data_IF_079041523517
#
_entry.id   IF_079041523517
#
_cell.length_a   1.000
_cell.length_b   1.000
_cell.length_c   1.000
_cell.angle_alpha   90.00
_cell.angle_beta   90.00
_cell.angle_gamma   90.00
#
_symmetry.space_group_name_H-M   'P 1'
#
loop_
_entity.id
_entity.type
_entity.pdbx_description
1 polymer ?
#
# COMPACT_ATOMS: atom_id res chain seq x y z
N UNK A 1 3.78 -16.40 -6.37
CA UNK A 1 2.82 -15.34 -7.16
C UNK A 1 1.61 -15.31 -7.11
N UNK A 2 1.13 -15.30 -5.75
CA UNK A 2 -0.07 -15.46 -5.81
C UNK A 2 -0.92 -13.81 -6.28
N UNK A 3 -1.62 -13.67 -7.23
CA UNK A 3 -1.95 -12.54 -7.64
C UNK A 3 -3.63 -12.17 -7.10
N UNK A 4 -3.70 -11.55 -5.57
CA UNK A 4 -5.15 -11.44 -5.63
C UNK A 4 -4.79 -10.01 -5.42
N UNK A 5 -6.02 -9.70 -6.15
CA UNK A 5 -6.30 -8.04 -6.85
C UNK A 5 -6.95 -7.58 -5.29
N UNK A 6 -6.84 -6.81 -4.45
CA UNK A 6 -7.92 -6.54 -3.28
C UNK A 6 -9.44 -6.42 -4.25
N UNK A 7 -9.75 -7.29 -3.96
CA UNK A 7 -11.54 -7.08 -4.10
C UNK A 7 -12.40 -6.60 -3.23
N UNK A 8 -12.52 -5.02 -4.41
CA UNK A 8 -13.60 -4.37 -3.49
C UNK A 8 -14.72 -5.23 -2.63
N UNK A 9 -14.78 -5.44 -1.51
CA UNK A 9 -15.41 -5.73 -0.47
C UNK A 9 -15.65 -5.67 1.28
N UNK A 10 -14.84 -4.25 1.46
CA UNK A 10 -14.56 -3.52 2.67
C UNK A 10 -14.22 -2.05 2.60
N UNK A 11 -15.40 -1.60 3.11
CA UNK A 11 -16.12 -0.13 2.93
C UNK A 11 -15.50 0.63 3.82
N UNK A 12 -15.24 0.14 4.77
CA UNK A 12 -15.15 1.16 6.34
C UNK A 12 -14.30 1.56 6.69
N UNK A 13 -12.42 0.93 6.66
CA UNK A 13 -11.32 1.32 6.91
C UNK A 13 -10.33 0.71 6.48
N UNK A 14 -10.12 1.36 5.03
CA UNK A 14 -8.95 1.22 4.63
C UNK A 14 -7.52 2.16 4.74
N UNK A 15 -6.28 1.77 5.29
CA UNK A 15 -5.06 2.61 5.76
C UNK A 15 -3.88 1.72 5.12
N UNK A 16 -3.27 2.73 4.25
CA UNK A 16 -1.80 2.20 3.76
C UNK A 16 -0.59 3.01 5.01
N UNK A 17 0.21 2.41 5.00
CA UNK A 17 1.15 3.34 5.87
C UNK A 17 2.62 2.59 4.44
N UNK A 18 3.17 3.58 3.59
CA UNK A 18 3.64 3.26 2.28
C UNK A 18 5.14 3.59 3.45
N UNK A 19 6.12 2.70 3.35
CA UNK A 19 7.64 2.92 4.27
C UNK A 19 8.64 2.87 2.64
N UNK A 20 9.47 3.93 2.78
CA UNK A 20 10.96 3.93 1.73
C UNK A 20 11.91 4.19 2.44
N UNK A 21 13.08 3.34 2.12
CA UNK A 21 14.25 4.15 2.74
C UNK A 21 14.73 5.48 1.92
N UNK A 22 14.30 5.49 1.13
CA UNK A 22 14.12 6.42 -0.08
C UNK A 22 13.08 7.51 -0.18
N UNK A 23 12.49 8.41 0.24
CA UNK A 23 11.40 9.31 -0.37
C UNK A 23 11.22 9.70 -1.77
N UNK A 24 12.48 9.92 -2.72
CA UNK A 24 11.98 10.38 -4.29
C UNK A 24 11.52 9.10 -4.74
N UNK A 25 12.11 8.01 -4.63
CA UNK A 25 11.36 6.78 -5.06
C UNK A 25 10.04 6.28 -5.21
N UNK A 26 9.24 7.03 -3.92
CA UNK A 26 7.73 7.22 -3.70
C UNK A 26 7.07 7.45 -5.29
N UNK A 27 7.56 8.33 -6.15
CA UNK A 27 6.66 8.75 -7.40
C UNK A 27 6.60 8.23 -8.56
N UNK A 28 7.84 6.93 -8.46
CA UNK A 28 7.69 5.62 -9.51
C UNK A 28 6.60 4.82 -9.20
N UNK A 29 6.67 4.93 -7.92
CA UNK A 29 5.61 3.68 -7.36
C UNK A 29 4.07 3.99 -8.01
N UNK A 30 3.88 5.08 -8.10
CA UNK A 30 2.04 5.65 -8.57
C UNK A 30 1.70 5.04 -9.28
N UNK A 31 2.19 4.67 -10.65
CA UNK A 31 1.49 4.02 -11.75
C UNK A 31 0.99 2.89 -11.16
N UNK A 32 1.76 1.87 -10.66
CA UNK A 32 1.41 0.76 -10.11
C UNK A 32 0.37 1.14 -8.69
N UNK A 33 0.39 1.76 -7.67
CA UNK A 33 -0.81 2.27 -7.04
C UNK A 33 -1.49 2.59 -6.98
N UNK A 34 -1.72 3.58 -8.75
CA UNK A 34 -3.07 3.35 -9.25
C UNK A 34 -3.99 2.63 -10.17
N UNK A 35 -2.67 1.51 -10.05
CA UNK A 35 -3.70 0.56 -10.80
C UNK A 35 -4.23 0.06 -9.48
N UNK A 36 -3.66 -0.34 -8.55
CA UNK A 36 -4.31 -1.33 -7.66
C UNK A 36 -5.21 -0.97 -6.44
N UNK A 37 -5.21 -0.12 -6.38
CA UNK A 37 -5.70 0.76 -5.14
C UNK A 37 -6.64 2.21 -5.82
N UNK A 38 -6.42 2.44 -7.12
CA UNK A 38 -7.18 4.02 -7.53
C UNK A 38 -8.85 3.69 -7.61
N UNK A 39 -9.31 2.82 -7.07
CA UNK A 39 -10.77 2.32 -7.72
C UNK A 39 -10.96 2.62 -5.95
N UNK A 40 -10.46 1.96 -5.04
CA UNK A 40 -10.46 2.32 -3.53
C UNK A 40 -10.36 2.96 -2.84
N UNK A 41 -8.92 3.73 -2.75
CA UNK A 41 -8.88 5.08 -2.73
C UNK A 41 -8.38 5.40 -0.77
N UNK A 42 -7.79 4.22 -0.51
CA UNK A 42 -7.22 4.17 1.09
C UNK A 42 -6.73 5.66 1.54
N UNK A 43 -6.91 5.90 2.82
CA UNK A 43 -6.25 7.08 3.29
C UNK A 43 -4.36 6.24 3.29
N UNK A 44 -3.75 6.97 2.67
CA UNK A 44 -2.23 6.69 2.31
C UNK A 44 -1.29 7.97 3.43
N UNK A 45 -0.57 7.12 4.20
CA UNK A 45 0.33 8.00 4.33
C UNK A 45 1.69 7.32 4.17
N UNK A 46 2.64 8.52 4.01
CA UNK A 46 4.25 7.62 3.48
C UNK A 46 5.30 8.08 4.47
N UNK A 47 6.08 7.28 4.89
CA UNK A 47 7.44 7.67 5.67
C UNK A 47 8.42 7.07 5.15
N UNK A 48 9.59 8.14 5.06
CA UNK A 48 11.16 7.64 4.81
C UNK A 48 11.68 6.81 6.19
N UNK A 49 12.27 5.69 6.19
CA UNK A 49 12.31 5.01 7.21
C UNK A 49 13.32 3.44 6.79
N UNK A 50 14.55 3.06 7.21
CA UNK A 50 15.38 2.06 7.14
C UNK A 50 14.24 0.46 7.45
N UNK A 51 14.20 -0.24 6.18
CA UNK A 51 13.58 -1.35 5.86
C UNK A 51 13.99 -2.37 6.27
N UNK A 52 13.59 -3.93 6.88
CA UNK A 52 14.04 -5.10 7.24
C UNK A 52 15.57 -5.32 6.60
N UNK A 53 15.55 -5.31 5.33
CA UNK A 53 16.48 -5.54 4.76
C UNK A 53 17.00 -4.32 4.38
N UNK A 54 18.26 -4.33 3.59
CA UNK A 54 19.13 -3.09 2.77
C UNK A 54 18.67 -3.28 1.21
N UNK A 55 18.19 -4.02 1.01
CA UNK A 55 18.06 -4.47 -0.18
C UNK A 55 16.25 -4.26 -0.93
N UNK A 56 15.46 -4.06 0.17
CA UNK A 56 14.14 -3.37 -0.24
C UNK A 56 14.09 -2.18 -0.40
N UNK A 57 12.90 -1.84 -1.25
CA UNK A 57 12.50 -0.55 -1.70
C UNK A 57 11.87 0.20 -1.01
N UNK A 58 10.37 -0.50 -0.57
CA UNK A 58 9.38 -0.24 -0.36
C UNK A 58 8.63 -1.49 0.49
N UNK A 59 7.70 -0.74 1.85
CA UNK A 59 7.29 -2.02 2.37
C UNK A 59 5.84 -1.15 2.60
N UNK A 60 4.73 -2.02 2.92
CA UNK A 60 3.91 -1.25 2.42
C UNK A 60 2.21 -2.24 3.56
N UNK A 61 2.40 -1.95 4.51
CA UNK A 61 1.64 -2.26 5.78
C UNK A 61 0.32 -1.86 5.27
N UNK A 62 -0.52 -2.72 5.03
CA UNK A 62 -2.38 -2.18 4.98
C UNK A 62 -3.17 -2.60 6.69
N UNK A 63 -4.08 -1.77 6.71
CA UNK A 63 -5.15 -2.21 7.69
C UNK A 63 -6.54 -2.39 7.00
N UNK A 64 -6.88 -3.40 6.96
CA UNK A 64 -8.77 -3.19 6.18
C UNK A 64 -9.14 -4.33 7.22
N UNK A 65 -10.82 -3.38 7.18
CA UNK A 65 -12.06 -4.45 8.21
C UNK A 65 -12.12 -5.73 7.05
N UNK A 66 -12.04 -6.55 7.61
CA UNK A 66 -13.41 -7.74 6.94
C UNK A 66 -14.83 -7.60 6.95
N UNK A 67 -15.26 -7.51 6.20
CA UNK A 67 -16.40 -7.38 5.85
C UNK A 67 -17.13 -8.69 6.41
N UNK A 68 -17.76 -9.26 7.99
CA UNK A 68 -18.42 -10.48 7.90
C UNK A 68 -19.61 -10.16 7.09
N UNK A 69 -20.01 -11.42 6.36
CA UNK A 69 -20.82 -11.84 5.49
C UNK A 69 -22.08 -12.20 6.14
#
# INVERSE_FOLDING_TARGET
MARRRISSGSELEEKIAYLLPDRDDFERCWPVLRQWLGDVRPAGTMFEARLMNDQMKIEIQVTARLNER
#
